data_IF_754767616743
#
_entry.id   IF_754767616743
#
_cell.length_a   1.000
_cell.length_b   1.000
_cell.length_c   1.000
_cell.angle_alpha   90.00
_cell.angle_beta   90.00
_cell.angle_gamma   90.00
#
_symmetry.space_group_name_H-M   'P 1'
#
loop_
_entity.id
_entity.type
_entity.pdbx_description
1 polymer ?
#
# COMPACT_ATOMS: atom_id res chain seq x y z
N UNK A 1 0.39 -2.54 10.16
CA UNK A 1 -0.22 -2.74 11.86
C UNK A 1 -0.63 -1.52 12.44
N UNK A 2 0.24 -0.63 12.50
CA UNK A 2 -0.06 0.65 13.34
C UNK A 2 -1.27 1.67 13.48
N UNK A 3 -1.57 1.79 12.19
CA UNK A 3 -3.18 2.77 11.70
C UNK A 3 -4.27 1.75 11.55
N UNK A 4 -3.93 0.57 11.17
CA UNK A 4 -5.13 0.31 10.16
C UNK A 4 -5.75 -1.37 10.98
N UNK A 5 -4.87 -1.90 11.95
CA UNK A 5 -4.48 -2.94 13.01
C UNK A 5 -4.41 -3.73 12.08
N UNK A 6 -4.45 -4.24 11.42
CA UNK A 6 -4.02 -5.45 9.96
C UNK A 6 -2.73 -5.64 10.07
N UNK A 7 -2.26 -7.06 10.17
CA UNK A 7 -1.55 -7.43 10.17
C UNK A 7 -1.28 -8.25 8.79
N UNK A 8 -1.88 -8.43 7.58
CA UNK A 8 -2.05 -8.28 6.29
C UNK A 8 -1.87 -6.82 5.61
N UNK A 9 -0.60 -6.43 4.22
CA UNK A 9 -0.89 -4.72 3.75
C UNK A 9 -0.72 -5.31 2.72
N UNK A 10 -1.45 -5.16 1.59
CA UNK A 10 -1.03 -5.11 0.21
C UNK A 10 -0.81 -3.70 -0.59
N UNK A 11 -0.11 -3.27 -1.05
CA UNK A 11 0.44 -2.47 -2.02
C UNK A 11 0.04 -2.55 -3.61
N UNK A 12 -0.53 -2.11 -4.23
CA UNK A 12 -1.16 -1.34 -5.64
C UNK A 12 0.35 -1.61 -6.22
N UNK A 13 0.27 -1.78 -7.66
CA UNK A 13 1.99 -1.96 -8.25
C UNK A 13 1.75 -0.41 -8.64
N UNK A 14 1.15 0.00 -9.23
CA UNK A 14 1.34 1.83 -9.45
C UNK A 14 1.87 2.66 -8.14
N UNK A 15 2.06 1.89 -6.91
CA UNK A 15 2.87 2.36 -6.02
C UNK A 15 4.46 2.21 -6.12
N UNK A 16 4.19 0.39 -6.38
CA UNK A 16 6.09 0.27 -6.27
C UNK A 16 6.83 0.85 -7.27
N UNK A 17 5.83 1.02 -8.76
CA UNK A 17 6.61 1.72 -9.33
C UNK A 17 6.94 3.37 -9.57
N UNK A 18 5.29 3.84 -8.45
CA UNK A 18 5.87 4.98 -8.21
C UNK A 18 7.30 5.09 -7.54
N UNK A 19 7.51 4.55 -6.55
CA UNK A 19 8.60 4.65 -5.55
C UNK A 19 9.89 4.28 -6.07
N UNK A 20 9.83 3.69 -6.97
CA UNK A 20 10.94 3.18 -7.97
C UNK A 20 11.50 4.09 -9.27
N UNK A 21 10.56 4.97 -9.89
CA UNK A 21 10.28 6.09 -10.67
C UNK A 21 11.43 6.79 -10.98
N UNK A 22 12.76 7.11 -9.85
CA UNK A 22 13.37 7.56 -9.98
C UNK A 22 15.16 6.83 -9.94
N UNK A 23 14.50 5.48 -9.43
CA UNK A 23 15.78 4.59 -9.25
C UNK A 23 16.05 4.42 -7.50
N UNK A 24 16.33 2.79 -7.59
CA UNK A 24 16.47 3.02 -6.19
C UNK A 24 18.03 3.76 -5.40
N UNK A 25 18.70 4.57 -6.22
CA UNK A 25 19.44 5.57 -5.16
C UNK A 25 18.48 6.76 -4.98
N UNK A 26 17.52 7.14 -5.38
CA UNK A 26 16.96 8.57 -5.53
C UNK A 26 15.42 8.30 -5.32
N UNK A 27 14.90 7.46 -3.75
CA UNK A 27 13.67 7.49 -3.76
C UNK A 27 12.78 8.42 -3.24
N UNK A 28 11.80 8.92 -3.40
CA UNK A 28 11.30 10.01 -3.04
C UNK A 28 10.91 9.81 -0.99
N UNK A 29 11.24 11.59 -1.08
CA UNK A 29 11.10 11.58 0.70
C UNK A 29 10.05 11.05 1.64
N UNK A 30 9.10 11.77 0.55
CA UNK A 30 7.53 11.44 1.52
C UNK A 30 6.72 10.90 -0.10
N UNK A 31 5.82 10.05 0.27
CA UNK A 31 4.54 9.68 -0.85
C UNK A 31 3.88 9.89 -0.60
N UNK A 32 2.44 9.85 -1.02
CA UNK A 32 1.41 10.28 -0.61
C UNK A 32 0.63 9.25 -0.52
N UNK A 33 -0.06 8.05 0.04
CA UNK A 33 -0.70 7.15 -0.08
C UNK A 33 -2.27 6.94 0.81
N UNK A 34 -3.20 6.24 -0.10
CA UNK A 34 -4.31 5.61 0.32
C UNK A 34 -3.95 4.72 0.55
N UNK A 35 -5.20 4.72 2.37
CA UNK A 35 -5.20 3.32 2.79
C UNK A 35 -6.74 2.92 2.74
N UNK A 36 -7.06 1.74 2.45
CA UNK A 36 -8.53 0.89 2.71
C UNK A 36 -8.36 -0.13 3.30
N UNK A 37 -9.09 -0.60 4.97
CA UNK A 37 -9.60 -1.61 4.92
C UNK A 37 -10.56 -2.44 4.05
N UNK A 38 -9.89 -3.86 3.41
CA UNK A 38 -11.18 -4.25 2.69
C UNK A 38 -11.17 -6.05 3.42
N UNK A 39 -12.01 -6.26 3.08
CA UNK A 39 -12.87 -7.90 3.35
C UNK A 39 -12.09 -8.65 2.76
N UNK A 40 -11.63 -9.87 2.91
CA UNK A 40 -10.87 -10.81 2.15
C UNK A 40 -11.72 -11.84 2.13
N UNK A 41 -12.04 -12.32 0.90
CA UNK A 41 -12.47 -13.36 0.32
C UNK A 41 -11.73 -14.86 0.32
N UNK A 42 -10.42 -14.93 0.75
CA UNK A 42 -9.29 -16.08 0.23
C UNK A 42 -10.23 -17.13 1.57
N UNK A 43 -10.48 -18.29 1.32
CA UNK A 43 -10.72 -19.07 2.65
C UNK A 43 -9.66 -19.40 3.51
N UNK A 44 -8.38 -19.49 2.79
CA UNK A 44 -7.25 -19.85 3.33
C UNK A 44 -6.14 -19.17 4.11
N UNK A 45 -7.17 -18.05 4.11
CA UNK A 45 -6.01 -16.98 4.96
C UNK A 45 -6.39 -16.92 6.51
N UNK A 46 -5.17 -16.35 6.95
CA UNK A 46 -5.73 -16.64 8.81
C UNK A 46 -6.80 -15.01 9.06
N UNK A 47 -6.20 -14.18 8.30
CA UNK A 47 -6.96 -13.03 8.25
C UNK A 47 -7.81 -12.75 7.70
N UNK A 48 -9.46 -12.01 8.63
CA UNK A 48 -10.69 -11.80 7.28
C UNK A 48 -9.94 -10.11 6.90
N UNK A 49 -9.57 -9.18 7.31
CA UNK A 49 -8.91 -8.02 6.83
C UNK A 49 -8.18 -7.96 6.52
N UNK A 50 -7.65 -7.36 5.70
CA UNK A 50 -6.29 -6.39 5.15
C UNK A 50 -6.33 -5.34 4.98
N UNK A 51 -5.09 -4.60 4.58
CA UNK A 51 -4.93 -3.18 4.67
C UNK A 51 -4.70 -3.18 3.20
N UNK A 52 -5.51 -2.43 2.11
CA UNK A 52 -4.91 -2.01 1.05
C UNK A 52 -4.11 -0.23 0.74
N UNK A 53 -3.19 -0.43 -0.12
CA UNK A 53 -1.98 0.69 -0.06
C UNK A 53 -2.59 1.19 -1.28
N UNK A 54 -3.09 2.41 -1.46
CA UNK A 54 -3.05 2.60 -2.92
C UNK A 54 -1.86 4.07 -3.16
N UNK A 55 -1.36 4.32 -4.37
CA UNK A 55 -0.68 5.63 -4.44
C UNK A 55 -1.72 6.44 -4.99
N UNK A 56 -2.00 7.90 -4.61
CA UNK A 56 -2.80 8.92 -4.93
C UNK A 56 -1.71 9.63 -5.82
N UNK A 57 -1.88 10.11 -7.11
CA UNK A 57 -1.24 10.73 -7.57
C UNK A 57 -1.20 12.51 -7.06
N UNK A 58 -0.06 13.03 -7.17
CA UNK A 58 -0.39 14.52 -6.37
C UNK A 58 0.40 15.61 -7.49
N UNK A 59 0.18 16.41 -7.93
CA UNK A 59 0.85 17.50 -9.16
C UNK A 59 1.47 18.51 -8.05
N UNK A 60 2.16 18.24 -7.58
CA UNK A 60 3.00 19.14 -6.47
C UNK A 60 4.44 19.76 -7.34
#
# INVERSE_FOLDING_TARGET
MKEMGTPDVYMDVRFNTAVCAKGIRNVPHCIPVGLSIKHNKDEDSPNELYTLVTYVPVTS
#
